data_IF_968656155208
#
_entry.id   IF_968656155208
#
_cell.length_a   1.000
_cell.length_b   1.000
_cell.length_c   1.000
_cell.angle_alpha   90.00
_cell.angle_beta   90.00
_cell.angle_gamma   90.00
#
_symmetry.space_group_name_H-M   'P 1'
#
loop_
_entity.id
_entity.type
_entity.pdbx_description
1 polymer ?
#
# COMPACT_ATOMS: atom_id res chain seq x y z
N UNK A 1 -21.26 -25.16 -1.22
CA UNK A 1 -20.00 -25.23 -0.13
C UNK A 1 -19.50 -24.25 0.06
N UNK A 2 -18.65 -24.43 1.16
CA UNK A 2 -17.65 -23.25 1.26
C UNK A 2 -16.17 -23.75 0.21
N UNK A 3 -15.86 -22.42 -0.44
CA UNK A 3 -14.71 -22.32 -1.17
C UNK A 3 -13.48 -22.56 0.22
N UNK A 4 -12.44 -23.55 -0.62
CA UNK A 4 -10.70 -24.32 0.30
C UNK A 4 -9.67 -23.21 0.22
N UNK A 5 -9.71 -22.23 1.03
CA UNK A 5 -8.63 -21.46 0.99
C UNK A 5 -7.31 -22.05 1.70
N UNK A 6 -6.29 -21.85 1.14
CA UNK A 6 -4.37 -22.17 2.01
C UNK A 6 -4.11 -20.55 2.41
N UNK A 7 -3.71 -19.92 3.07
CA UNK A 7 -3.15 -18.81 3.15
C UNK A 7 -1.36 -18.97 3.56
N UNK A 8 -1.08 -18.38 3.92
CA UNK A 8 0.88 -18.04 3.93
C UNK A 8 0.73 -16.89 3.90
N UNK A 9 2.10 -16.64 4.86
CA UNK A 9 2.53 -15.09 4.97
C UNK A 9 2.10 -14.03 6.07
N UNK A 10 2.93 -12.90 6.16
CA UNK A 10 2.68 -12.02 7.58
C UNK A 10 0.90 -11.39 7.56
N UNK A 11 0.41 -11.56 6.90
CA UNK A 11 -1.25 -11.08 6.07
C UNK A 11 -2.25 -12.81 6.97
N UNK A 12 -1.47 -13.73 6.66
CA UNK A 12 -2.61 -14.80 7.49
C UNK A 12 -3.49 -14.68 8.33
N UNK A 13 -2.75 -14.29 9.42
CA UNK A 13 -3.76 -14.08 10.84
C UNK A 13 -5.17 -13.54 10.19
N UNK A 14 -5.03 -12.27 9.81
CA UNK A 14 -6.11 -11.00 9.46
C UNK A 14 -6.90 -11.49 8.60
N UNK A 15 -6.40 -12.42 7.36
CA UNK A 15 -7.53 -12.61 6.05
C UNK A 15 -7.72 -14.35 6.70
N UNK A 16 -7.25 -15.05 7.30
CA UNK A 16 -8.15 -16.07 8.05
C UNK A 16 -9.65 -15.74 8.64
N UNK A 17 -9.25 -14.44 9.72
CA UNK A 17 -10.56 -14.43 10.38
C UNK A 17 -11.38 -13.25 8.96
N UNK A 18 -11.16 -12.80 8.37
CA UNK A 18 -11.91 -12.22 7.07
C UNK A 18 -12.73 -12.78 6.54
N UNK A 19 -11.79 -14.14 6.26
CA UNK A 19 -12.14 -15.43 5.21
C UNK A 19 -13.10 -16.07 5.86
N UNK A 20 -12.74 -16.38 7.16
CA UNK A 20 -13.83 -17.27 8.24
C UNK A 20 -15.31 -16.24 8.41
N UNK A 21 -15.38 -15.05 8.45
CA UNK A 21 -16.09 -14.76 8.15
C UNK A 21 -17.10 -14.17 7.12
N UNK A 22 -16.50 -14.36 6.10
CA UNK A 22 -17.18 -14.55 4.83
C UNK A 22 -17.52 -15.79 4.17
N UNK A 23 -17.55 -17.09 4.96
CA UNK A 23 -17.64 -18.21 4.65
C UNK A 23 -16.93 -19.20 4.02
N UNK A 24 -15.95 -18.88 4.17
CA UNK A 24 -14.98 -19.88 2.93
C UNK A 24 -13.69 -20.53 4.39
N UNK A 25 -13.94 -21.87 3.75
CA UNK A 25 -13.16 -22.91 4.73
C UNK A 25 -11.90 -22.70 4.61
N UNK A 26 -10.82 -22.90 5.92
CA UNK A 26 -9.33 -22.72 5.74
C UNK A 26 -9.25 -23.82 5.57
N UNK A 27 -8.25 -24.69 4.97
CA UNK A 27 -7.18 -25.87 4.70
C UNK A 27 -5.85 -25.82 5.18
N UNK A 28 -5.37 -26.50 4.73
CA UNK A 28 -3.92 -26.57 5.60
C UNK A 28 -3.37 -25.37 6.45
N UNK A 29 -4.11 -24.98 7.66
CA UNK A 29 -3.78 -23.77 8.46
C UNK A 29 -2.62 -24.41 9.26
N UNK A 30 -1.27 -23.43 9.36
CA UNK A 30 -0.04 -23.84 10.05
C UNK A 30 -0.75 -24.01 11.21
N UNK A 31 -0.06 -24.56 12.81
CA UNK A 31 -0.37 -25.22 14.11
C UNK A 31 -0.43 -23.72 14.25
N UNK A 32 0.43 -22.58 14.42
CA UNK A 32 -0.37 -21.44 15.22
C UNK A 32 -1.15 -21.26 14.41
N UNK A 33 -1.74 -21.02 13.24
CA UNK A 33 -3.20 -20.42 12.82
C UNK A 33 -4.35 -21.92 13.55
N UNK A 34 -4.18 -22.73 13.68
CA UNK A 34 -5.28 -24.02 13.96
C UNK A 34 -5.41 -23.45 15.43
N UNK A 35 -4.17 -23.03 16.31
CA UNK A 35 -4.18 -22.74 17.86
C UNK A 35 -5.17 -21.33 17.82
N UNK A 36 -4.99 -20.33 16.92
CA UNK A 36 -5.67 -18.95 17.40
C UNK A 36 -6.73 -19.42 17.09
N UNK A 37 -7.40 -20.10 16.28
CA UNK A 37 -8.85 -20.09 15.41
C UNK A 37 -9.69 -21.27 16.09
N UNK A 38 -8.93 -21.85 17.00
CA UNK A 38 -9.52 -23.48 16.83
C UNK A 38 -10.13 -23.76 15.61
N UNK A 39 -9.46 -24.05 14.77
CA UNK A 39 -9.81 -25.15 13.48
C UNK A 39 -9.20 -26.21 13.72
N UNK A 40 -9.76 -27.19 13.12
CA UNK A 40 -9.25 -29.19 13.09
C UNK A 40 -8.15 -28.66 12.05
N UNK A 41 -7.37 -29.95 11.65
CA UNK A 41 -6.34 -30.35 11.09
C UNK A 41 -7.41 -30.86 9.79
N UNK A 42 -7.04 -29.82 8.61
CA UNK A 42 -7.89 -30.46 7.07
C UNK A 42 -6.82 -30.11 6.37
N UNK A 43 -6.35 -31.31 5.94
CA UNK A 43 -5.37 -31.58 4.93
C UNK A 43 -5.95 -31.30 3.46
N UNK A 44 -6.88 -30.82 2.94
CA UNK A 44 -7.97 -30.69 1.47
C UNK A 44 -7.08 -30.36 1.01
N UNK A 45 -6.79 -30.25 -0.63
CA UNK A 45 -6.31 -29.71 -1.60
C UNK A 45 -7.03 -28.11 -1.88
N UNK A 46 -6.17 -27.02 -1.57
CA UNK A 46 -7.08 -25.75 -1.88
C UNK A 46 -7.37 -25.61 -3.38
N UNK A 47 -8.82 -24.70 -3.25
CA UNK A 47 -9.01 -23.92 -4.65
C UNK A 47 -8.26 -22.58 -4.81
N UNK A 48 -7.98 -21.95 -3.92
CA UNK A 48 -7.39 -20.75 -3.91
C UNK A 48 -5.80 -20.88 -2.90
N UNK A 49 -4.98 -20.12 -3.09
CA UNK A 49 -3.81 -19.91 -2.26
C UNK A 49 -3.68 -18.70 -2.60
N UNK A 50 -3.34 -17.72 -1.29
CA UNK A 50 -2.78 -16.69 -0.50
C UNK A 50 -1.60 -16.81 -0.31
N UNK A 51 -0.56 -15.94 -0.89
CA UNK A 51 0.86 -15.71 -0.05
C UNK A 51 0.99 -14.11 -0.23
N UNK A 52 2.38 -13.78 0.50
CA UNK A 52 2.55 -13.04 0.65
C UNK A 52 2.84 -12.18 -0.54
N UNK A 53 3.12 -10.97 -1.09
CA UNK A 53 4.55 -10.81 -2.25
C UNK A 53 5.87 -10.41 -1.71
N UNK A 54 6.43 -10.71 -2.59
CA UNK A 54 8.16 -10.55 -2.21
C UNK A 54 8.59 -9.67 -1.50
N UNK A 55 8.40 -8.45 -1.44
CA UNK A 55 8.18 -6.97 -0.60
C UNK A 55 7.53 -7.03 0.30
N UNK A 56 6.43 -8.24 0.98
CA UNK A 56 5.50 -8.11 1.42
C UNK A 56 4.72 -6.97 1.72
N UNK A 57 4.26 -6.02 0.20
CA UNK A 57 3.61 -4.87 0.73
C UNK A 57 1.94 -5.18 0.09
N UNK A 58 1.95 -6.67 -0.08
CA UNK A 58 0.49 -7.22 -0.29
C UNK A 58 0.68 -8.96 -0.50
N UNK A 59 -0.63 -8.76 -1.22
CA UNK A 59 -0.53 -10.73 -1.39
C UNK A 59 -0.44 -10.80 -2.69
N UNK A 60 -0.37 -12.15 -3.01
CA UNK A 60 -0.67 -12.73 -4.76
C UNK A 60 -1.76 -14.01 -4.05
N UNK A 61 -2.15 -14.53 -4.95
CA UNK A 61 -3.74 -14.87 -4.88
C UNK A 61 -3.52 -16.03 -6.28
N UNK A 62 -3.50 -17.57 -6.49
CA UNK A 62 -4.14 -18.32 -7.31
C UNK A 62 -5.03 -19.15 -7.19
N UNK A 63 -5.62 -19.42 -8.19
CA UNK A 63 -6.85 -20.35 -8.02
C UNK A 63 -8.17 -20.50 -8.98
N UNK A 64 -8.63 -20.78 -9.15
CA UNK A 64 -10.18 -20.80 -10.18
C UNK A 64 -10.56 -19.11 -10.34
N UNK A 65 -11.13 -19.03 -12.20
CA UNK A 65 -10.94 -17.83 -12.48
C UNK A 65 -12.02 -17.03 -11.47
N UNK A 66 -13.13 -17.85 -11.55
CA UNK A 66 -14.44 -17.06 -10.83
C UNK A 66 -14.46 -17.15 -9.03
N UNK A 67 -13.71 -18.04 -8.40
CA UNK A 67 -13.25 -17.28 -7.21
C UNK A 67 -12.24 -16.51 -6.46
N UNK A 68 -11.36 -16.46 -7.55
CA UNK A 68 -10.76 -15.08 -7.60
C UNK A 68 -11.38 -14.00 -7.64
N UNK A 69 -12.44 -13.64 -8.82
CA UNK A 69 -13.30 -12.97 -8.97
C UNK A 69 -14.04 -12.58 -7.66
N UNK A 70 -14.33 -13.43 -7.31
CA UNK A 70 -15.45 -13.33 -5.92
C UNK A 70 -14.20 -12.83 -4.59
N UNK A 71 -13.53 -12.86 -4.60
CA UNK A 71 -12.11 -13.13 -3.79
C UNK A 71 -11.75 -11.78 -3.52
N UNK A 72 -11.35 -10.79 -5.06
CA UNK A 72 -11.11 -9.64 -5.37
C UNK A 72 -12.02 -8.86 -5.06
N UNK A 73 -13.18 -8.88 -5.58
CA UNK A 73 -14.61 -7.91 -4.89
C UNK A 73 -14.37 -7.91 -2.97
N UNK A 74 -14.65 -9.38 -2.80
CA UNK A 74 -14.63 -9.17 -0.96
C UNK A 74 -12.86 -7.79 -0.14
N UNK A 75 -12.20 -8.36 -1.28
CA UNK A 75 -10.64 -7.49 -0.45
C UNK A 75 -11.06 -5.61 -0.99
N UNK A 76 -11.59 -5.97 -2.11
CA UNK A 76 -11.91 -4.03 -2.35
C UNK A 76 -13.25 -3.25 -2.26
N UNK A 77 -14.25 -4.27 -1.41
CA UNK A 77 -14.98 -4.24 -1.04
C UNK A 77 -14.81 -3.76 0.47
N UNK A 78 -14.16 -4.87 1.29
CA UNK A 78 -13.75 -4.74 2.59
C UNK A 78 -12.03 -4.01 2.60
N UNK A 79 -11.02 -3.46 1.82
CA UNK A 79 -10.05 -2.72 2.41
C UNK A 79 -9.71 -1.54 1.18
N UNK A 80 -10.50 -0.38 1.55
CA UNK A 80 -10.71 0.35 1.41
C UNK A 80 -9.45 1.24 0.19
N UNK A 81 -8.41 1.22 0.12
CA UNK A 81 -7.10 1.35 -0.82
C UNK A 81 -6.41 0.39 -0.68
N UNK A 82 -7.09 -0.57 -1.46
CA UNK A 82 -6.43 -1.52 -2.00
C UNK A 82 -6.42 -1.34 -3.66
N UNK A 83 -5.22 -1.95 -3.88
CA UNK A 83 -5.08 -1.78 -5.24
C UNK A 83 -4.77 -3.15 -6.18
N UNK A 84 -5.51 -3.56 -7.30
CA UNK A 84 -5.22 -4.45 -7.40
C UNK A 84 -4.24 -4.32 -9.10
N UNK A 85 -3.16 -4.56 -8.80
CA UNK A 85 -1.60 -4.59 -9.65
C UNK A 85 -1.84 -5.40 -11.02
N UNK A 86 -2.33 -6.36 -11.03
CA UNK A 86 -2.68 -7.29 -12.39
C UNK A 86 -3.07 -8.63 -11.64
N UNK A 87 -4.04 -9.12 -12.77
CA UNK A 87 -4.95 -10.08 -13.07
C UNK A 87 -4.95 -10.84 -13.92
N UNK A 88 -4.17 -12.03 -14.21
CA UNK A 88 -4.01 -12.67 -15.48
C UNK A 88 -4.82 -14.16 -15.33
N UNK A 89 -5.77 -14.11 -16.19
CA UNK A 89 -6.41 -15.54 -16.06
C UNK A 89 -5.61 -16.67 -17.53
N UNK A 90 -5.17 -17.67 -17.31
CA UNK A 90 -4.59 -18.44 -18.05
C UNK A 90 -5.91 -19.65 -18.26
N UNK A 91 -6.05 -20.21 -19.22
CA UNK A 91 -6.71 -21.63 -19.27
C UNK A 91 -5.60 -22.69 -19.40
N UNK A 92 -5.06 -23.24 -18.13
CA UNK A 92 -4.40 -24.45 -18.49
C UNK A 92 -5.01 -25.43 -19.13
N UNK A 93 -4.31 -25.85 -20.11
CA UNK A 93 -4.59 -27.03 -20.73
C UNK A 93 -3.70 -28.01 -19.99
N UNK A 94 -4.26 -28.74 -19.57
CA UNK A 94 -3.32 -30.02 -19.04
C UNK A 94 -2.35 -30.72 -20.22
N UNK A 95 -1.10 -31.17 -20.53
CA UNK A 95 -0.42 -31.44 -21.20
C UNK A 95 -0.54 -33.46 -21.39
N UNK A 96 -1.43 -34.05 -20.49
CA UNK A 96 -1.75 -35.28 -20.75
C UNK A 96 -3.19 -35.07 -20.01
N UNK A 97 -4.03 -34.96 -21.21
CA UNK A 97 -5.28 -35.01 -20.90
C UNK A 97 -5.93 -36.79 -21.13
N UNK A 98 -6.17 -37.57 -20.05
CA UNK A 98 -7.06 -38.30 -19.80
C UNK A 98 -8.18 -37.88 -20.02
N UNK A 99 -9.53 -38.21 -21.09
CA UNK A 99 -10.38 -38.27 -21.32
C UNK A 99 -11.63 -37.87 -19.68
N UNK A 100 -12.10 -36.61 -19.80
CA UNK A 100 -12.67 -36.06 -18.78
C UNK A 100 -12.01 -35.00 -17.92
N UNK A 101 -10.74 -34.70 -18.44
CA UNK A 101 -9.92 -33.85 -17.15
C UNK A 101 -10.79 -32.23 -17.42
N UNK A 102 -11.86 -31.75 -16.62
CA UNK A 102 -12.27 -30.00 -16.53
C UNK A 102 -11.45 -29.15 -16.62
N UNK A 103 -11.68 -28.45 -17.59
CA UNK A 103 -10.34 -27.12 -18.18
C UNK A 103 -10.77 -26.17 -17.17
N UNK A 104 -9.50 -26.27 -16.14
CA UNK A 104 -9.82 -25.00 -15.02
C UNK A 104 -9.11 -23.95 -15.42
N UNK A 105 -9.89 -22.78 -15.63
CA UNK A 105 -9.35 -21.41 -15.47
C UNK A 105 -8.78 -21.39 -14.39
N UNK A 106 -7.36 -21.17 -14.54
CA UNK A 106 -6.46 -21.11 -13.16
C UNK A 106 -6.07 -19.00 -13.69
N UNK A 107 -6.45 -18.19 -12.27
CA UNK A 107 -6.02 -16.95 -12.64
C UNK A 107 -4.92 -16.65 -11.50
N UNK A 108 -4.42 -15.56 -11.39
CA UNK A 108 -3.18 -15.31 -10.24
C UNK A 108 -3.51 -13.77 -10.44
N UNK A 109 -4.30 -13.15 -9.11
CA UNK A 109 -4.22 -11.65 -9.35
C UNK A 109 -3.35 -11.15 -8.05
N UNK A 110 -2.41 -10.07 -8.24
CA UNK A 110 -1.54 -9.29 -7.21
C UNK A 110 -2.13 -8.09 -6.72
N UNK A 111 -2.04 -7.95 -5.36
CA UNK A 111 -2.21 -6.61 -4.88
C UNK A 111 -1.48 -6.15 -4.05
N UNK A 112 -1.46 -4.88 -3.27
CA UNK A 112 -0.70 -4.10 -3.22
C UNK A 112 -1.86 -3.42 -2.21
N UNK A 113 -1.45 -3.47 -0.49
CA UNK A 113 -2.04 -3.12 0.41
C UNK A 113 -1.50 -1.54 1.36
N UNK A 114 -1.64 -0.72 0.68
CA UNK A 114 -1.24 0.97 1.90
C UNK A 114 -2.00 1.10 3.08
N UNK A 115 -1.44 1.58 3.74
CA UNK A 115 -1.56 1.94 4.92
C UNK A 115 -2.70 1.70 5.53
N UNK A 116 -3.95 2.46 4.74
CA UNK A 116 -5.32 2.08 5.29
C UNK A 116 -5.49 0.24 5.68
N UNK A 117 -5.33 -0.02 4.65
CA UNK A 117 -5.93 -1.52 4.19
C UNK A 117 -4.53 -2.32 5.29
N UNK A 118 -3.43 -1.94 5.56
CA UNK A 118 -2.75 -2.51 6.83
C UNK A 118 -3.17 -2.60 7.88
N UNK A 119 -3.64 -1.34 8.44
CA UNK A 119 -3.90 -0.88 9.48
C UNK A 119 -5.53 -0.98 9.89
N UNK A 120 -6.49 -1.57 8.71
CA UNK A 120 -7.67 -2.31 9.00
C UNK A 120 -7.07 -3.96 9.12
N UNK A 121 -6.44 -4.55 8.53
CA UNK A 121 -6.16 -6.05 8.64
C UNK A 121 -5.36 -6.18 10.20
N UNK A 122 -4.74 -5.26 10.23
CA UNK A 122 -4.27 -4.90 11.80
C UNK A 122 -5.31 -4.84 13.10
N UNK A 123 -6.27 -4.35 12.70
CA UNK A 123 -6.82 -4.27 13.63
C UNK A 123 -7.72 -5.65 13.69
N UNK A 124 -8.15 -6.20 12.49
CA UNK A 124 -8.89 -7.50 12.50
C UNK A 124 -7.61 -8.22 13.18
N UNK A 125 -6.88 -8.25 13.18
CA UNK A 125 -5.93 -9.19 13.50
C UNK A 125 -5.65 -9.01 15.27
N UNK A 126 -6.36 -8.17 15.89
CA UNK A 126 -6.18 -7.68 17.40
C UNK A 126 -7.24 -8.41 17.65
N UNK A 127 -8.30 -8.50 16.81
CA UNK A 127 -9.63 -9.36 17.70
C UNK A 127 -9.36 -10.66 17.89
N UNK A 128 -8.23 -11.46 17.54
CA UNK A 128 -7.55 -12.54 17.71
C UNK A 128 -6.28 -12.89 18.42
N UNK A 129 -5.42 -11.74 18.30
CA UNK A 129 -4.34 -11.78 19.24
C UNK A 129 -3.61 -10.31 19.62
N UNK A 130 -3.50 -10.05 20.95
CA UNK A 130 -2.85 -8.92 20.76
C UNK A 130 -1.49 -8.66 19.98
N UNK A 131 -2.09 -7.12 19.15
CA UNK A 131 -1.37 -7.12 18.57
C UNK A 131 -0.93 -5.34 18.61
N UNK A 132 0.49 -4.73 18.18
CA UNK A 132 0.60 -3.64 17.89
C UNK A 132 0.25 -2.84 16.68
N UNK A 133 -0.47 -1.56 16.66
CA UNK A 133 -0.81 -0.68 15.90
C UNK A 133 0.45 -0.95 14.64
N UNK A 134 0.18 -0.65 13.44
CA UNK A 134 0.96 -0.53 12.43
C UNK A 134 1.86 -2.65 11.90
N UNK A 135 0.86 -2.91 12.89
CA UNK A 135 1.77 -4.31 12.95
C UNK A 135 3.01 -4.99 11.58
N UNK A 136 1.70 -5.01 10.78
CA UNK A 136 2.28 -5.46 9.02
C UNK A 136 3.36 -4.59 8.66
N UNK A 137 3.51 -3.66 8.87
CA UNK A 137 4.15 -2.84 8.58
C UNK A 137 5.62 -2.68 9.81
N UNK A 138 5.71 -2.64 10.53
CA UNK A 138 6.60 -3.37 11.80
C UNK A 138 7.31 -4.83 11.80
N UNK A 139 6.65 -5.89 10.60
CA UNK A 139 6.77 -7.20 10.61
C UNK A 139 7.55 -6.95 9.49
N UNK A 140 7.04 -6.54 8.29
CA UNK A 140 8.13 -5.90 7.03
C UNK A 140 9.58 -5.53 7.56
N UNK A 141 9.69 -4.72 8.66
CA UNK A 141 11.17 -3.99 8.90
C UNK A 141 11.76 -4.80 9.69
N UNK A 142 11.35 -5.45 10.99
CA UNK A 142 12.16 -6.02 12.15
C UNK A 142 11.17 -7.43 12.46
N UNK A 143 10.77 -8.26 11.48
CA UNK A 143 10.01 -9.54 12.21
C UNK A 143 10.01 -10.01 13.87
N UNK A 144 11.42 -10.54 13.65
CA UNK A 144 11.71 -11.16 14.87
C UNK A 144 12.10 -10.51 15.82
N UNK A 145 11.94 -9.29 16.18
CA UNK A 145 11.75 -8.46 17.40
C UNK A 145 10.25 -7.96 17.39
N UNK A 146 9.40 -8.03 16.52
CA UNK A 146 8.01 -7.38 16.67
C UNK A 146 7.93 -8.37 17.22
N UNK A 147 7.55 -9.64 16.49
CA UNK A 147 7.17 -11.05 17.62
C UNK A 147 7.41 -11.06 18.99
N UNK A 148 8.86 -10.75 19.49
CA UNK A 148 8.89 -10.90 20.58
C UNK A 148 8.17 -9.46 21.32
N UNK A 149 8.44 -8.36 21.24
CA UNK A 149 7.33 -7.51 21.50
C UNK A 149 5.87 -7.93 21.62
N UNK A 150 5.53 -8.54 20.76
CA UNK A 150 4.33 -8.57 20.77
C UNK A 150 3.88 -10.08 21.79
N UNK A 151 4.83 -10.78 22.10
CA UNK A 151 4.88 -12.03 22.79
C UNK A 151 4.90 -11.40 24.45
N UNK A 152 5.39 -10.19 24.07
CA UNK A 152 5.53 -9.34 25.39
C UNK A 152 4.41 -8.97 26.45
N UNK A 153 3.66 -8.14 25.28
CA UNK A 153 2.30 -7.48 25.24
C UNK A 153 1.32 -8.60 26.12
N UNK A 154 1.33 -9.59 25.99
CA UNK A 154 0.58 -11.22 26.50
C UNK A 154 0.51 -10.44 27.76
N UNK A 155 1.42 -10.02 28.53
CA UNK A 155 1.51 -10.23 30.17
C UNK A 155 1.82 -8.95 30.48
N UNK A 156 1.15 -7.73 29.35
CA UNK A 156 1.12 -6.24 30.22
C UNK A 156 0.70 -5.24 28.96
N UNK A 157 -0.80 -5.55 29.18
CA UNK A 157 -1.57 -4.68 28.00
C UNK A 157 -1.32 -3.47 28.20
N UNK A 158 -1.30 -2.77 29.95
CA UNK A 158 -0.64 -1.60 29.61
C UNK A 158 0.53 -0.51 29.35
N UNK A 159 1.42 -1.09 28.72
CA UNK A 159 2.92 -0.57 27.92
C UNK A 159 2.94 -0.22 26.48
N UNK A 160 1.02 -0.85 26.01
CA UNK A 160 0.79 -1.19 24.37
C UNK A 160 1.11 0.15 23.90
N UNK A 161 0.32 1.44 24.11
CA UNK A 161 0.34 2.71 23.48
C UNK A 161 1.80 3.55 23.47
N UNK A 162 2.83 3.31 25.24
CA UNK A 162 3.64 3.73 24.81
C UNK A 162 4.59 2.77 23.92
N UNK A 163 4.61 1.83 24.07
CA UNK A 163 5.23 1.16 23.56
C UNK A 163 5.28 1.20 21.92
N UNK A 164 4.26 1.52 21.01
CA UNK A 164 3.92 1.94 19.56
C UNK A 164 4.74 3.17 19.56
N UNK A 165 4.49 4.22 20.08
CA UNK A 165 4.96 5.19 19.86
C UNK A 165 6.69 5.25 19.99
N UNK A 166 6.90 4.16 20.58
CA UNK A 166 8.58 4.11 20.96
C UNK A 166 9.07 3.48 20.05
N UNK A 167 8.26 2.42 19.36
CA UNK A 167 8.51 2.06 18.11
C UNK A 167 8.83 2.33 16.47
N UNK A 168 7.62 3.53 16.71
CA UNK A 168 7.56 4.50 15.27
C UNK A 168 8.78 5.32 15.77
N UNK A 169 9.46 5.70 16.53
CA UNK A 169 10.23 6.88 16.93
C UNK A 169 11.98 6.08 16.40
N UNK A 170 11.74 4.73 16.93
CA UNK A 170 13.51 4.17 17.18
C UNK A 170 13.49 3.34 15.99
N UNK A 171 12.44 2.86 14.96
CA UNK A 171 12.67 1.95 14.06
C UNK A 171 12.42 2.61 12.81
N UNK A 172 11.46 3.97 12.89
CA UNK A 172 11.57 4.35 11.52
C UNK A 172 12.14 5.85 11.65
N UNK A 173 11.78 6.44 11.99
CA UNK A 173 12.12 8.23 12.10
C UNK A 173 13.51 8.34 12.82
N UNK A 174 14.39 7.29 13.69
CA UNK A 174 15.49 7.97 14.19
C UNK A 174 16.77 7.28 13.06
N UNK A 175 16.39 6.26 12.25
CA UNK A 175 17.30 5.67 11.39
C UNK A 175 16.98 6.78 9.58
N UNK A 176 15.80 6.89 9.45
CA UNK A 176 15.39 7.81 8.52
C UNK A 176 16.54 9.45 8.88
N UNK A 177 16.36 9.49 9.53
CA UNK A 177 17.04 11.24 10.47
C UNK A 177 18.84 10.93 10.29
N UNK A 178 19.12 9.99 10.66
CA UNK A 178 20.52 9.46 10.82
C UNK A 178 21.03 9.30 9.27
N UNK A 179 20.31 9.13 8.10
CA UNK A 179 20.56 8.17 6.94
C UNK A 179 21.06 10.32 6.22
N UNK A 180 19.56 11.09 6.24
CA UNK A 180 20.00 11.80 5.79
C UNK A 180 19.32 11.98 4.18
N UNK A 181 19.20 10.68 3.64
CA UNK A 181 19.15 10.48 2.00
C UNK A 181 17.63 10.11 2.46
N UNK A 182 16.72 10.74 1.72
CA UNK A 182 15.17 10.02 1.60
C UNK A 182 14.97 9.55 0.45
N UNK A 183 14.14 8.36 0.38
CA UNK A 183 14.04 7.97 -0.71
C UNK A 183 12.42 7.51 -0.98
N UNK A 184 11.56 7.94 -1.85
CA UNK A 184 10.30 8.22 -2.09
C UNK A 184 10.14 6.56 -3.08
N UNK A 185 9.44 6.00 -2.67
CA UNK A 185 8.80 4.94 -3.32
C UNK A 185 7.72 4.77 -3.65
N UNK A 186 7.46 5.56 -4.92
CA UNK A 186 5.96 6.34 -5.40
C UNK A 186 5.68 4.60 -6.68
N UNK A 187 4.95 4.19 -6.24
CA UNK A 187 4.13 3.14 -6.79
C UNK A 187 3.32 3.48 -7.24
N UNK A 188 3.28 3.08 -8.63
CA UNK A 188 2.08 3.13 -9.07
C UNK A 188 1.18 1.97 -9.00
N UNK A 189 -0.39 2.97 -9.23
CA UNK A 189 -1.32 1.72 -9.21
C UNK A 189 -0.85 0.62 -10.69
N UNK A 190 -0.58 1.18 -12.07
CA UNK A 190 -0.57 0.29 -13.23
C UNK A 190 0.60 -0.94 -12.49
N UNK A 191 1.13 -0.97 -11.65
CA UNK A 191 1.53 -2.10 -11.30
C UNK A 191 3.48 -1.90 -12.25
N UNK A 192 3.33 -0.95 -12.89
CA UNK A 192 4.87 -0.82 -13.51
C UNK A 192 6.00 -0.46 -12.78
N UNK A 193 7.39 -1.00 -12.46
CA UNK A 193 8.58 -0.61 -11.48
C UNK A 193 9.05 0.73 -12.06
N UNK A 194 8.46 1.58 -10.66
CA UNK A 194 9.78 3.12 -11.16
C UNK A 194 10.57 2.88 -10.37
N UNK A 195 12.10 3.81 -10.58
CA UNK A 195 13.32 4.18 -9.83
C UNK A 195 12.53 5.14 -8.74
N UNK A 196 12.68 4.66 -7.28
CA UNK A 196 12.22 5.56 -6.20
C UNK A 196 12.98 7.22 -6.67
N UNK A 197 12.15 8.07 -6.44
CA UNK A 197 13.21 9.34 -6.45
C UNK A 197 13.78 9.93 -4.95
N UNK A 198 15.09 10.35 -5.55
CA UNK A 198 15.85 10.52 -3.91
C UNK A 198 16.36 11.84 -3.70
N UNK A 199 16.18 12.38 -2.43
CA UNK A 199 16.70 13.92 -2.13
C UNK A 199 17.01 14.07 -0.71
N UNK A 200 17.87 14.95 -0.78
CA UNK A 200 18.59 14.94 0.56
C UNK A 200 17.40 15.59 1.65
N UNK A 201 17.21 15.24 3.13
CA UNK A 201 16.28 15.43 4.13
C UNK A 201 17.24 16.49 4.43
N UNK A 202 16.14 17.84 4.23
CA UNK A 202 16.69 19.36 5.18
C UNK A 202 15.69 19.74 6.07
N UNK A 203 14.51 19.54 6.20
CA UNK A 203 13.71 19.54 7.42
C UNK A 203 12.71 18.63 7.87
N UNK A 204 12.45 18.17 9.18
CA UNK A 204 12.03 16.69 9.48
C UNK A 204 11.01 17.78 10.93
N UNK A 205 9.63 17.72 10.75
CA UNK A 205 8.89 18.42 11.92
C UNK A 205 8.24 17.41 12.43
N UNK A 206 8.59 16.64 13.12
CA UNK A 206 7.75 15.28 13.59
C UNK A 206 7.32 14.22 13.04
N UNK A 207 6.47 13.91 12.06
CA UNK A 207 6.35 13.29 11.02
C UNK A 207 5.98 13.89 9.36
N UNK A 208 6.51 14.80 9.41
CA UNK A 208 6.38 15.97 8.06
C UNK A 208 8.16 15.61 7.67
N UNK A 209 8.02 15.40 6.93
CA UNK A 209 9.68 15.52 6.20
C UNK A 209 9.59 16.54 4.71
N UNK A 210 10.61 17.31 5.03
CA UNK A 210 10.77 18.16 4.13
C UNK A 210 12.20 17.61 3.28
N UNK A 211 11.92 17.69 1.85
CA UNK A 211 13.45 17.16 0.96
C UNK A 211 13.54 17.80 -0.15
N UNK A 212 15.12 17.94 -0.44
CA UNK A 212 15.63 18.81 -1.50
C UNK A 212 16.03 17.88 -2.59
N UNK A 213 16.07 18.21 -4.06
CA UNK A 213 16.46 17.38 -4.84
C UNK A 213 16.40 18.79 -6.13
N UNK A 214 17.92 18.31 -6.55
CA UNK A 214 18.80 18.84 -8.04
C UNK A 214 17.68 18.88 -9.17
N UNK A 215 18.09 19.54 -9.96
CA UNK A 215 17.74 18.73 -11.51
C UNK A 215 18.22 19.82 -12.02
N UNK A 216 18.42 19.25 -13.57
CA UNK A 216 19.71 19.65 -14.24
C UNK A 216 19.29 19.81 -15.91
N UNK A 217 18.01 18.92 -16.49
CA UNK A 217 17.18 18.92 -17.47
C UNK A 217 16.12 18.24 -17.77
N UNK A 218 15.37 18.45 -18.58
CA UNK A 218 14.04 17.58 -18.42
C UNK A 218 12.87 18.44 -18.60
N UNK A 219 11.70 17.99 -18.17
CA UNK A 219 10.61 19.11 -17.33
C UNK A 219 9.68 18.41 -16.25
N UNK A 220 9.25 19.31 -15.74
CA UNK A 220 8.29 19.17 -14.64
C UNK A 220 7.26 18.53 -14.62
N UNK A 221 6.99 16.83 -14.13
CA UNK A 221 5.56 16.50 -14.20
C UNK A 221 4.50 17.65 -13.42
N UNK A 222 3.60 17.28 -13.95
CA UNK A 222 2.16 18.10 -13.88
C UNK A 222 2.33 19.48 -14.33
N UNK A 223 3.27 20.08 -14.34
CA UNK A 223 3.66 21.27 -14.62
C UNK A 223 4.12 21.88 -16.04
N UNK A 224 4.88 21.06 -16.24
CA UNK A 224 5.04 21.31 -17.95
C UNK A 224 6.00 22.14 -18.70
N UNK A 225 6.74 22.68 -17.38
CA UNK A 225 7.37 23.61 -17.49
C UNK A 225 9.08 23.36 -17.43
N UNK A 226 9.90 23.81 -18.75
CA UNK A 226 11.23 23.31 -18.88
C UNK A 226 11.91 23.77 -17.69
N UNK A 227 12.70 22.48 -17.34
CA UNK A 227 13.94 22.54 -16.40
C UNK A 227 15.10 23.12 -16.91
N UNK A 228 15.49 23.82 -15.80
CA UNK A 228 16.86 24.87 -16.45
C UNK A 228 17.78 24.35 -14.76
N UNK A 229 19.02 24.56 -15.98
CA UNK A 229 20.39 23.93 -14.89
C UNK A 229 20.19 24.57 -13.26
N UNK A 230 20.59 24.19 -12.57
CA UNK A 230 20.81 24.53 -10.83
C UNK A 230 19.05 24.71 -10.29
N UNK A 231 18.22 24.57 -11.25
CA UNK A 231 16.52 24.13 -10.51
C UNK A 231 16.92 22.83 -9.54
N UNK A 232 15.85 23.79 -8.27
CA UNK A 232 15.76 22.61 -7.34
C UNK A 232 14.20 22.64 -7.19
N UNK A 233 13.81 21.26 -6.39
CA UNK A 233 12.82 21.39 -5.89
C UNK A 233 12.83 20.92 -4.43
N UNK A 234 11.71 21.20 -3.49
CA UNK A 234 11.13 20.51 -2.52
C UNK A 234 10.05 20.10 -2.37
N UNK A 235 10.61 18.74 -1.77
CA UNK A 235 9.14 17.75 -1.62
C UNK A 235 8.82 17.48 -0.24
N UNK A 236 7.25 17.85 0.14
CA UNK A 236 7.09 18.06 1.45
C UNK A 236 6.05 16.28 1.85
N UNK A 237 6.33 15.77 2.26
CA UNK A 237 6.01 14.39 2.52
C UNK A 237 5.44 13.67 4.34
N UNK A 238 3.85 14.07 4.86
CA UNK A 238 3.70 13.72 5.70
C UNK A 238 2.97 12.48 5.91
N UNK A 239 3.07 11.42 7.03
CA UNK A 239 2.59 10.39 7.57
C UNK A 239 1.80 10.60 7.68
N UNK A 240 0.09 9.70 6.73
CA UNK A 240 -1.02 9.35 6.47
C UNK A 240 -1.91 10.81 5.46
N UNK A 241 -0.58 11.59 5.38
CA UNK A 241 -1.62 12.25 3.79
C UNK A 241 -1.63 11.72 2.33
N UNK A 242 -2.55 11.97 1.50
CA UNK A 242 -3.05 11.46 0.70
C UNK A 242 -2.81 12.32 -0.43
N UNK A 243 -1.49 12.80 -0.13
CA UNK A 243 -0.78 13.69 -1.25
C UNK A 243 0.86 13.81 -0.53
N UNK A 244 1.04 14.26 -1.51
CA UNK A 244 2.65 14.39 -1.89
C UNK A 244 2.63 15.92 -2.81
N UNK A 245 3.84 17.06 -1.95
CA UNK A 245 4.05 18.19 -2.61
C UNK A 245 5.09 18.45 -2.66
N UNK A 246 4.92 18.68 -4.54
CA UNK A 246 6.37 19.19 -4.59
C UNK A 246 6.24 20.96 -5.20
N UNK A 247 7.13 21.56 -4.62
CA UNK A 247 7.26 22.80 -5.13
C UNK A 247 8.67 23.17 -5.52
N UNK A 248 8.68 23.48 -7.13
CA UNK A 248 9.56 23.82 -8.30
C UNK A 248 10.37 25.17 -7.88
N UNK A 249 11.43 25.26 -7.99
CA UNK A 249 12.29 26.49 -8.04
C UNK A 249 13.41 26.78 -8.98
N UNK A 250 13.28 28.36 -9.21
CA UNK A 250 14.45 28.39 -10.22
C UNK A 250 15.40 28.26 -8.94
N UNK A 251 17.01 28.26 -9.99
CA UNK A 251 18.53 28.78 -9.02
C UNK A 251 18.50 29.73 -8.54
N UNK A 252 18.02 31.10 -8.82
CA UNK A 252 17.44 32.09 -7.88
C UNK A 252 16.17 32.14 -7.00
N UNK A 253 15.72 31.27 -6.44
CA UNK A 253 14.78 31.04 -5.79
C UNK A 253 13.65 31.22 -6.03
N UNK A 254 13.33 31.61 -7.28
CA UNK A 254 12.19 31.93 -7.75
C UNK A 254 11.28 30.57 -8.20
N UNK A 255 9.87 30.91 -7.12
CA UNK A 255 8.77 29.78 -7.73
C UNK A 255 8.35 29.85 -8.50
N UNK A 256 8.19 28.30 -9.40
CA UNK A 256 8.00 27.73 -10.68
C UNK A 256 6.66 27.37 -10.91
N UNK A 257 6.12 26.58 -9.99
CA UNK A 257 4.68 26.09 -9.58
C UNK A 257 4.68 25.18 -8.33
N UNK A 258 3.91 24.75 -8.21
CA UNK A 258 3.60 23.66 -7.41
C UNK A 258 2.88 22.57 -8.15
N UNK A 259 2.74 21.23 -7.59
CA UNK A 259 2.32 19.86 -8.38
C UNK A 259 1.92 19.08 -6.35
N UNK A 260 0.65 18.99 -6.44
CA UNK A 260 0.06 17.72 -5.52
C UNK A 260 -0.21 16.19 -5.68
N UNK A 261 0.55 15.36 -6.06
CA UNK A 261 0.68 14.14 -6.15
C UNK A 261 -0.51 13.41 -5.59
N UNK A 262 -1.79 13.34 -5.88
CA UNK A 262 -2.95 12.42 -4.61
C UNK A 262 -2.29 11.23 -4.96
N UNK A 263 -2.27 10.66 -4.17
CA UNK A 263 -1.93 9.13 -3.54
C UNK A 263 -2.67 8.65 -2.31
N UNK A 264 -2.62 7.32 -2.56
CA UNK A 264 -2.84 6.61 -1.30
C UNK A 264 -1.93 7.03 -0.05
N UNK A 265 -2.97 7.08 1.50
CA UNK A 265 -2.05 8.06 2.39
C UNK A 265 -0.58 7.27 2.47
N UNK A 266 0.24 8.06 3.12
CA UNK A 266 1.56 8.23 3.05
C UNK A 266 2.16 7.31 4.10
N UNK A 267 3.01 6.36 4.05
CA UNK A 267 3.75 5.69 4.74
C UNK A 267 5.27 5.78 4.90
N UNK A 268 5.52 6.58 6.67
CA UNK A 268 7.08 6.79 6.39
C UNK A 268 7.09 5.26 6.72
N UNK A 269 8.58 5.32 6.10
CA UNK A 269 9.75 3.64 6.62
C UNK A 269 11.26 4.52 6.87
N UNK A 270 12.12 3.64 7.68
CA UNK A 270 13.24 4.13 7.74
C UNK A 270 13.91 4.84 6.69
N UNK A 271 13.58 4.29 5.48
CA UNK A 271 14.60 4.77 4.43
C UNK A 271 14.09 5.99 3.50
N UNK A 272 12.30 6.75 4.22
CA UNK A 272 11.90 7.40 3.48
C UNK A 272 10.37 7.60 3.20
N UNK A 273 9.47 7.43 2.76
CA UNK A 273 8.25 7.55 2.47
C UNK A 273 7.67 6.39 1.47
N UNK A 274 6.43 5.48 1.14
CA UNK A 274 6.09 5.45 0.53
C UNK A 274 4.56 4.85 0.23
N UNK A 275 4.43 5.42 -0.69
CA UNK A 275 2.94 5.65 -1.32
C UNK A 275 2.06 5.15 -2.50
N UNK A 276 0.62 4.59 -2.78
CA UNK A 276 0.77 4.21 -4.28
C UNK A 276 -0.15 5.88 -4.81
N UNK A 277 0.62 5.78 -5.89
CA UNK A 277 0.05 7.18 -6.91
C UNK A 277 -1.08 6.66 -7.30
N UNK A 278 -2.12 7.72 -7.52
CA UNK A 278 -3.82 7.18 -8.07
C UNK A 278 -3.75 8.35 -9.47
N UNK A 279 -2.67 8.67 -10.19
CA UNK A 279 -2.86 9.02 -11.36
C UNK A 279 -4.07 10.52 -11.24
N UNK A 280 -4.18 10.90 -10.39
CA UNK A 280 -4.60 12.20 -10.04
C UNK A 280 -3.55 13.77 -9.75
N UNK A 281 -3.42 14.71 -10.11
CA UNK A 281 -2.70 15.63 -9.61
C UNK A 281 -3.33 16.82 -9.21
N UNK A 282 -3.11 17.94 -8.55
CA UNK A 282 -3.53 19.06 -8.25
C UNK A 282 -2.12 20.16 -8.95
N UNK A 283 -2.52 20.88 -10.17
CA UNK A 283 -1.04 21.81 -10.24
C UNK A 283 -1.33 23.20 -10.02
N UNK A 284 -0.31 24.00 -9.42
CA UNK A 284 -0.72 25.45 -9.62
C UNK A 284 0.52 26.12 -10.26
N UNK A 285 0.41 26.49 -11.29
CA UNK A 285 1.79 27.46 -11.96
C UNK A 285 1.99 29.04 -10.84
N UNK A 286 3.16 29.09 -11.05
CA UNK A 286 3.38 30.71 -10.19
C UNK A 286 1.75 31.67 -11.07
N UNK A 287 1.35 32.25 -9.75
CA UNK A 287 0.72 33.77 -10.23
C UNK A 287 -0.70 32.70 -10.86
N UNK A 288 -0.92 31.60 -11.03
CA UNK A 288 -2.35 31.02 -11.56
C UNK A 288 -3.32 30.20 -10.19
N UNK A 289 -3.85 30.11 -10.90
CA UNK A 289 -4.95 29.09 -9.74
C UNK A 289 -4.76 27.99 -9.82
N UNK A 290 -5.05 26.80 -8.88
CA UNK A 290 -4.76 25.59 -8.65
C UNK A 290 -6.18 24.90 -9.86
N UNK A 291 -5.79 23.81 -10.35
CA UNK A 291 -6.27 23.21 -11.09
C UNK A 291 -5.67 21.75 -11.13
N UNK A 292 -7.10 20.64 -11.11
CA UNK A 292 -7.07 19.56 -10.93
C UNK A 292 -6.56 18.69 -12.28
N UNK A 293 -5.90 17.84 -12.28
CA UNK A 293 -5.35 17.04 -13.55
C UNK A 293 -5.80 15.98 -13.34
N UNK A 294 -5.63 15.12 -14.87
CA UNK A 294 -5.14 14.00 -14.70
C UNK A 294 -6.42 12.74 -14.25
N UNK A 295 -7.91 13.56 -13.91
CA UNK A 295 -9.13 13.48 -13.70
C UNK A 295 -9.62 11.50 -14.24
N UNK A 296 -8.75 11.63 -15.97
CA UNK A 296 -9.32 10.85 -16.72
C UNK A 296 -8.85 9.35 -16.49
N UNK A 297 -7.24 9.74 -15.65
CA UNK A 297 -6.48 8.52 -15.89
C UNK A 297 -6.85 7.73 -14.41
N UNK A 298 -7.36 8.57 -13.33
CA UNK A 298 -8.06 7.41 -12.57
C UNK A 298 -9.58 7.12 -12.72
N UNK A 299 -9.83 7.96 -13.04
CA UNK A 299 -11.66 6.99 -14.03
C UNK A 299 -10.75 5.99 -15.07
N UNK A 300 -9.68 5.73 -15.78
CA UNK A 300 -9.12 4.23 -16.21
C UNK A 300 -9.39 3.63 -15.24
N UNK A 301 -8.17 3.80 -14.17
CA UNK A 301 -8.00 2.69 -13.03
C UNK A 301 -9.32 2.22 -12.48
N UNK A 302 -10.29 2.43 -12.36
CA UNK A 302 -11.34 2.30 -11.63
C UNK A 302 -11.84 1.53 -12.91
N UNK A 303 -12.24 2.10 -13.56
CA UNK A 303 -12.64 0.80 -15.09
C UNK A 303 -12.29 -0.34 -15.35
N UNK A 304 -10.59 -0.20 -14.77
CA UNK A 304 -9.84 -1.42 -14.85
C UNK A 304 -10.58 -2.67 -13.74
N UNK A 305 -10.98 -2.24 -12.59
CA UNK A 305 -10.76 -2.52 -11.84
C UNK A 305 -9.34 -2.40 -10.45
N UNK A 306 -8.35 -1.54 -11.16
CA UNK A 306 -7.29 -1.62 -10.38
C UNK A 306 -7.51 -0.53 -9.07
N UNK A 307 -8.44 -0.15 -9.19
CA UNK A 307 -9.33 1.05 -8.14
C UNK A 307 -10.51 1.13 -7.34
N UNK A 308 -10.83 0.56 -6.45
CA UNK A 308 -12.17 0.59 -5.80
C UNK A 308 -12.82 1.95 -6.18
N UNK A 309 -14.15 2.27 -6.60
CA UNK A 309 -15.05 3.65 -6.31
C UNK A 309 -14.96 4.52 -5.24
N UNK A 310 -14.85 3.74 -4.09
CA UNK A 310 -14.76 4.33 -2.51
C UNK A 310 -13.43 5.16 -2.66
N UNK A 311 -12.15 4.30 -2.94
CA UNK A 311 -10.80 4.89 -3.23
C UNK A 311 -10.64 6.23 -4.16
N UNK A 312 -11.51 6.33 -5.29
CA UNK A 312 -11.92 7.53 -6.28
C UNK A 312 -12.42 8.59 -5.55
N UNK A 313 -13.63 8.34 -5.12
CA UNK A 313 -13.99 9.30 -4.46
C UNK A 313 -13.31 10.28 -3.39
N UNK A 314 -12.24 8.99 -2.47
CA UNK A 314 -11.78 9.78 -1.83
C UNK A 314 -10.61 11.03 -2.14
N UNK A 315 -10.00 10.18 -3.23
CA UNK A 315 -8.67 10.83 -4.35
C UNK A 315 -9.14 12.32 -4.48
N UNK A 316 -10.61 12.30 -5.14
CA UNK A 316 -11.44 13.58 -5.90
C UNK A 316 -11.68 14.43 -4.62
N UNK A 317 -12.10 14.04 -3.29
CA UNK A 317 -12.31 14.59 -2.02
C UNK A 317 -11.31 15.94 -1.61
N UNK A 318 -9.97 14.49 -1.73
CA UNK A 318 -8.82 15.24 -1.68
C UNK A 318 -8.46 16.40 -2.66
N UNK A 319 -8.30 16.29 -3.86
CA UNK A 319 -7.86 17.17 -4.59
C UNK A 319 -8.91 17.94 -4.73
N UNK A 320 -10.11 17.80 -4.45
CA UNK A 320 -11.15 19.20 -4.82
C UNK A 320 -10.90 20.02 -2.95
N UNK A 321 -10.55 19.48 -2.20
CA UNK A 321 -10.41 20.08 -0.58
C UNK A 321 -8.87 20.94 -0.78
N UNK A 322 -7.78 20.75 -1.57
CA UNK A 322 -6.34 21.44 -2.22
C UNK A 322 -7.20 22.63 -2.47
N UNK A 323 -8.00 22.09 -3.79
CA UNK A 323 -7.97 23.39 -4.46
C UNK A 323 -8.73 24.56 -3.52
N UNK A 324 -9.50 23.90 -2.99
CA UNK A 324 -10.20 24.97 -2.09
C UNK A 324 -9.03 25.88 -1.06
N UNK A 325 -8.61 25.39 -0.97
CA UNK A 325 -7.30 25.32 0.63
C UNK A 325 -6.24 26.38 -0.34
N UNK A 326 -5.90 26.21 -1.43
CA UNK A 326 -5.25 27.43 -2.23
C UNK A 326 -5.75 28.37 -2.99
N UNK A 327 -7.01 28.12 -3.55
CA UNK A 327 -7.71 29.49 -3.74
C UNK A 327 -8.43 29.75 -2.66
#
# INVERSE_FOLDING_TARGET
MAHRVKIRGIYTTALTRLLLNSGYAIVDPSPEIRQRFSLPPADEAPEVFIEDRPDHQGIEITGESDQLSLLTRLIQETLLDSILLDFDSRAEVPEEAEEETEVRDIAHARFEFPGISKAYLDSIRSTVIPSLKNHHRLKILHEKKLSRFEGELLKNLGKKESLENELFAEWILTPLQKAGLVRLEHVKASGKAIRPREGILIEREGEKLVLKRSFSQGRYDGLNLPIQEGDYGLTEVREGAGYVKHSYFSRQGKLKGECFNINTPVEIYPFGARYVDLEIDVVCRAGEKPVISDREELALLVRKGVVSSRLERRAIETAEDLVRKMG
#
